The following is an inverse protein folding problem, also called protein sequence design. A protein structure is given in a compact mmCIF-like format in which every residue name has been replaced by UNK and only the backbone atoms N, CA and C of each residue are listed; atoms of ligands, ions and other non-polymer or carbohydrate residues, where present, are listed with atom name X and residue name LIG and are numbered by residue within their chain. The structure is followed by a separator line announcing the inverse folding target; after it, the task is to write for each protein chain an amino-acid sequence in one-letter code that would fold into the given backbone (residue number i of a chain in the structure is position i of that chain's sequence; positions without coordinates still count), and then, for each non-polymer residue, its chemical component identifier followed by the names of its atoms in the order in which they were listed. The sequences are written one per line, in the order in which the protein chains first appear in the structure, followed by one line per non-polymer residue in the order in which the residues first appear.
data_IF_674033080059
#
_entry.id   IF_674033080059
#
_cell.length_a   1.000
_cell.length_b   1.000
_cell.length_c   1.000
_cell.angle_alpha   90.00
_cell.angle_beta   90.00
_cell.angle_gamma   90.00
#
_symmetry.space_group_name_H-M   'P 1'
#
loop_
_entity.id
_entity.type
_entity.pdbx_description
1 polymer ?
#
# COMPACT_ATOMS: atom_id res chain seq x y z
N UNK A 1 24.89 41.83 -7.28
CA UNK A 1 25.33 40.32 -8.12
C UNK A 1 25.21 39.41 -7.16
N UNK A 2 23.76 38.43 -7.53
CA UNK A 2 23.39 38.33 -8.41
C UNK A 2 21.25 38.68 -8.54
N UNK A 3 20.67 39.31 -8.79
CA UNK A 3 20.04 39.10 -10.75
C UNK A 3 19.02 37.38 -10.57
N UNK A 4 17.54 37.68 -10.58
CA UNK A 4 16.46 37.55 -11.17
C UNK A 4 15.97 35.83 -11.00
N UNK A 5 14.92 35.82 -11.37
CA UNK A 5 13.66 36.42 -11.58
C UNK A 5 12.08 35.80 -10.90
N UNK A 6 10.81 36.39 -10.80
CA UNK A 6 9.86 35.28 -11.22
C UNK A 6 9.95 34.48 -11.48
N UNK A 7 8.65 33.87 -11.12
CA UNK A 7 7.40 33.11 -11.68
C UNK A 7 6.37 32.58 -11.49
N UNK A 8 5.08 32.90 -11.22
CA UNK A 8 3.61 32.22 -11.36
C UNK A 8 3.98 30.83 -11.14
N UNK A 9 2.75 30.50 -9.60
CA UNK A 9 2.45 29.04 -9.78
C UNK A 9 0.71 29.11 -9.88
N UNK A 10 0.71 28.05 -11.27
CA UNK A 10 -0.37 28.07 -11.85
C UNK A 10 -1.01 26.81 -10.85
N UNK A 11 -1.82 26.85 -10.01
CA UNK A 11 -2.64 25.51 -9.06
C UNK A 11 -3.45 24.57 -10.11
N UNK A 12 -2.48 23.77 -11.05
CA UNK A 12 -3.61 22.67 -11.34
C UNK A 12 -3.77 21.51 -10.28
N UNK A 13 -5.05 22.20 -10.51
CA UNK A 13 -5.93 21.30 -9.05
C UNK A 13 -6.05 19.69 -10.03
N UNK A 14 -5.38 18.25 -9.43
CA UNK A 14 -4.97 17.13 -10.05
C UNK A 14 -6.52 16.77 -9.83
N UNK A 15 -7.04 16.38 -10.64
CA UNK A 15 -7.95 15.11 -11.13
C UNK A 15 -7.47 13.89 -10.43
N UNK A 16 -7.45 12.94 -9.11
CA UNK A 16 -7.21 11.94 -8.82
C UNK A 16 -7.47 11.10 -9.66
N UNK A 17 -7.36 10.29 -10.63
CA UNK A 17 -8.07 9.13 -11.11
C UNK A 17 -7.79 8.02 -10.20
N UNK A 18 -8.78 7.10 -9.27
CA UNK A 18 -8.43 6.11 -8.79
C UNK A 18 -7.95 4.60 -9.45
N UNK A 19 -7.34 4.14 -9.40
CA UNK A 19 -6.54 3.21 -10.04
C UNK A 19 -7.28 1.89 -9.27
N UNK A 20 -7.42 0.93 -10.03
CA UNK A 20 -7.97 -0.39 -9.09
C UNK A 20 -7.16 -1.01 -8.77
N UNK A 21 -6.98 -1.46 -7.69
CA UNK A 21 -5.76 -2.30 -6.49
C UNK A 21 -5.53 -3.54 -7.32
N UNK A 22 -6.27 -4.15 -8.20
CA UNK A 22 -5.53 -5.00 -8.81
C UNK A 22 -4.58 -5.02 -9.40
N UNK A 23 -4.60 -3.73 -10.41
CA UNK A 23 -3.96 -3.62 -10.88
C UNK A 23 -2.26 -3.26 -10.72
N UNK A 24 -2.39 -2.37 -9.60
CA UNK A 24 -0.92 -2.20 -8.47
C UNK A 24 -0.83 -3.33 -8.12
N UNK A 25 -1.05 -4.80 -7.83
CA UNK A 25 -0.94 -5.92 -7.31
C UNK A 25 0.15 -6.51 -8.23
N UNK A 26 -0.30 -6.36 -9.65
CA UNK A 26 0.41 -7.15 -10.49
C UNK A 26 1.65 -6.39 -11.16
N UNK A 27 1.95 -4.76 -10.83
CA UNK A 27 3.10 -4.36 -10.87
C UNK A 27 3.97 -4.09 -9.57
N UNK A 28 3.51 -4.80 -8.42
CA UNK A 28 4.32 -4.29 -7.64
C UNK A 28 5.19 -5.90 -7.42
N UNK A 29 6.68 -5.70 -7.30
CA UNK A 29 7.88 -6.28 -7.02
C UNK A 29 7.67 -7.07 -5.42
N UNK A 30 6.64 -6.54 -4.75
CA UNK A 30 6.81 -7.13 -3.55
C UNK A 30 5.52 -7.20 -3.25
N UNK A 31 4.93 -8.27 -2.10
CA UNK A 31 3.48 -8.25 -1.29
C UNK A 31 3.27 -7.33 -0.87
N UNK A 32 3.75 -6.03 -0.02
CA UNK A 32 3.37 -4.64 0.24
C UNK A 32 3.99 -3.64 -0.44
N UNK A 33 4.16 -3.54 -1.86
CA UNK A 33 4.34 -2.52 -2.47
C UNK A 33 2.93 -2.25 -2.94
N UNK A 34 2.03 -1.33 -2.34
CA UNK A 34 0.72 -0.77 -1.98
C UNK A 34 0.43 0.88 -2.44
N UNK A 35 -0.05 1.35 -2.99
CA UNK A 35 -0.56 2.82 -2.62
C UNK A 35 -1.05 3.30 -1.72
N UNK A 36 -0.41 4.27 -0.86
CA UNK A 36 -0.86 4.70 0.13
C UNK A 36 0.47 4.34 1.62
N UNK A 37 1.45 3.71 1.16
CA UNK A 37 2.53 3.42 1.97
C UNK A 37 1.76 2.50 2.90
N UNK A 38 2.99 2.11 4.14
CA UNK A 38 3.07 0.69 4.91
C UNK A 38 2.43 0.45 5.82
N UNK A 39 1.19 1.25 6.15
CA UNK A 39 0.21 1.30 7.21
C UNK A 39 -0.96 0.63 6.52
N UNK A 40 -1.26 1.20 5.09
CA UNK A 40 -2.21 0.76 4.19
C UNK A 40 -1.74 -0.87 3.49
N UNK A 41 -0.34 -0.86 3.39
CA UNK A 41 0.34 -2.39 2.84
C UNK A 41 0.16 -3.06 3.74
N UNK A 42 0.38 -2.87 5.66
CA UNK A 42 0.26 -4.00 6.62
C UNK A 42 -1.76 -3.89 6.30
N UNK A 43 -2.48 -3.07 6.59
CA UNK A 43 -3.66 -3.66 6.57
C UNK A 43 -4.62 -4.21 5.03
N UNK A 44 -3.49 -4.10 3.79
CA UNK A 44 -3.97 -4.90 2.56
C UNK A 44 -3.62 -6.52 2.85
N UNK A 45 -2.42 -6.28 3.49
CA UNK A 45 -1.89 -7.75 3.64
C UNK A 45 -2.81 -8.67 4.72
N UNK A 46 -3.03 -7.93 6.03
CA UNK A 46 -3.89 -8.62 6.87
C UNK A 46 -5.03 -9.06 6.27
N UNK A 47 -5.69 -8.30 5.77
CA UNK A 47 -6.89 -8.90 4.94
C UNK A 47 -6.74 -9.41 4.08
N UNK A 48 -5.82 -9.81 2.98
CA UNK A 48 -5.84 -10.89 2.40
C UNK A 48 -5.18 -12.06 3.13
N UNK A 49 -4.32 -12.34 3.94
CA UNK A 49 -4.27 -13.27 5.03
C UNK A 49 -5.83 -13.67 5.48
N UNK A 50 -6.32 -13.48 5.94
CA UNK A 50 -7.61 -14.00 6.61
C UNK A 50 -8.62 -14.09 5.54
N UNK A 51 -7.95 -13.48 3.96
CA UNK A 51 -9.03 -14.20 3.36
C UNK A 51 -9.11 -15.35 2.75
N UNK A 52 -7.72 -16.34 2.61
CA UNK A 52 -7.15 -17.25 2.13
C UNK A 52 -8.20 -18.49 2.39
N UNK A 53 -7.77 -18.15 4.17
CA UNK A 53 -8.68 -20.04 4.50
C UNK A 53 -8.84 -19.76 5.67
N UNK A 54 -9.94 -20.31 6.49
CA UNK A 54 -10.02 -20.67 8.19
C UNK A 54 -8.56 -20.65 8.77
N UNK A 55 -8.06 -19.95 9.71
CA UNK A 55 -6.89 -20.43 10.14
C UNK A 55 -6.03 -19.15 10.60
N UNK A 56 -6.32 -18.12 9.06
CA UNK A 56 -5.04 -17.32 9.41
C UNK A 56 -5.89 -16.24 9.83
N UNK A 57 -5.58 -15.51 10.80
CA UNK A 57 -5.81 -14.38 11.63
C UNK A 57 -5.37 -13.07 11.42
N UNK A 58 -4.22 -12.67 10.58
CA UNK A 58 -3.89 -11.77 10.19
C UNK A 58 -2.67 -11.60 9.66
N UNK A 59 -1.88 -10.69 9.42
CA UNK A 59 -0.50 -10.67 8.72
C UNK A 59 -0.14 -9.33 8.55
N UNK A 60 1.07 -9.22 8.71
CA UNK A 60 2.43 -8.03 8.90
C UNK A 60 3.24 -8.05 7.73
N UNK A 61 3.73 -6.71 6.72
CA UNK A 61 4.82 -6.24 5.69
C UNK A 61 6.12 -6.35 6.93
N UNK A 62 6.71 -7.26 6.05
CA UNK A 62 8.54 -6.80 7.05
C UNK A 62 8.97 -5.74 6.02
N UNK A 63 10.12 -5.36 6.90
CA UNK A 63 10.88 -4.15 6.49
C UNK A 63 11.34 -4.52 4.57
N UNK A 64 11.62 -5.84 4.47
CA UNK A 64 11.54 -6.03 2.72
C UNK A 64 10.13 -6.07 2.26
N UNK A 65 9.19 -5.73 2.73
CA UNK A 65 7.69 -5.74 2.05
C UNK A 65 7.55 -6.40 1.47
N UNK A 66 7.73 -8.12 2.36
CA UNK A 66 6.89 -9.06 2.29
C UNK A 66 5.79 -9.35 3.31
N UNK A 67 4.61 -9.62 3.18
CA UNK A 67 3.84 -10.07 3.70
C UNK A 67 3.70 -11.21 3.92
N UNK A 68 3.36 -11.46 5.71
CA UNK A 68 4.06 -12.54 6.63
C UNK A 68 2.63 -12.52 6.98
N UNK A 69 2.00 -13.78 6.67
CA UNK A 69 0.56 -14.30 7.18
C UNK A 69 1.14 -14.97 8.92
N UNK A 70 -0.03 -14.16 9.96
CA UNK A 70 -0.58 -15.58 11.21
C UNK A 70 -1.46 -16.52 11.30
N UNK A 71 -1.19 -17.62 11.71
CA UNK A 71 -1.93 -18.80 11.62
C UNK A 71 -2.05 -18.71 13.15
N UNK A 72 -3.39 -18.92 13.58
CA UNK A 72 -3.54 -19.03 14.93
C UNK A 72 -5.18 -19.74 15.26
N UNK A 73 -5.23 -20.09 16.35
CA UNK A 73 -6.74 -20.35 16.92
C UNK A 73 -7.32 -19.14 16.69
N UNK A 74 -8.41 -18.95 15.78
CA UNK A 74 -9.47 -17.96 15.26
C UNK A 74 -10.48 -18.02 17.02
N UNK A 75 -10.09 -16.62 18.03
CA UNK A 75 -10.89 -16.98 19.21
C UNK A 75 -11.85 -15.90 18.65
N UNK A 76 -12.83 -16.90 18.84
CA UNK A 76 -14.61 -16.70 18.24
C UNK A 76 -15.53 -16.09 19.22
#
# INVERSE_FOLDING_TARGET
MHLFPLCTAISLASLAMAIPLTDVILSAATSCQVSGGSDIANLACRVTCINQAPGWTGGYCDEKQICHCTFGDAVY
#
